data_IF_530933178745
#
_entry.id   IF_530933178745
#
_cell.length_a   1.000
_cell.length_b   1.000
_cell.length_c   1.000
_cell.angle_alpha   90.00
_cell.angle_beta   90.00
_cell.angle_gamma   90.00
#
_symmetry.space_group_name_H-M   'P 1'
#
loop_
_entity.id
_entity.type
_entity.pdbx_description
1 polymer ?
#
# COMPACT_ATOMS: atom_id res chain seq x y z
N UNK A 1 -12.25 4.91 -23.09
CA UNK A 1 -11.31 4.35 -22.32
C UNK A 1 -12.59 5.05 -21.00
N UNK A 2 -12.71 4.25 -20.26
CA UNK A 2 -13.34 4.14 -18.71
C UNK A 2 -12.86 5.61 -17.93
N UNK A 3 -13.89 5.67 -17.38
CA UNK A 3 -13.20 6.63 -16.23
C UNK A 3 -12.71 6.11 -14.98
N UNK A 4 -11.51 6.69 -14.64
CA UNK A 4 -10.51 5.95 -13.53
C UNK A 4 -10.88 5.37 -12.34
N UNK A 5 -12.92 5.95 -12.52
CA UNK A 5 -12.48 5.84 -10.73
C UNK A 5 -12.05 6.89 -9.99
N UNK A 6 -12.77 7.44 -8.57
CA UNK A 6 -11.85 8.01 -7.32
C UNK A 6 -10.68 7.52 -6.82
N UNK A 7 -9.31 7.83 -7.23
CA UNK A 7 -7.85 7.98 -6.87
C UNK A 7 -7.63 8.08 -5.46
N UNK A 8 -7.55 6.43 -4.95
CA UNK A 8 -7.23 6.86 -2.92
C UNK A 8 -5.70 6.25 -2.72
N UNK A 9 -5.45 6.98 -3.11
CA UNK A 9 -3.74 6.43 -2.39
C UNK A 9 -3.44 7.58 -0.98
N UNK A 10 -2.42 6.87 -0.09
CA UNK A 10 -2.03 7.58 1.08
C UNK A 10 -0.57 7.73 0.74
N UNK A 11 -0.04 8.80 0.84
CA UNK A 11 1.07 9.19 0.54
C UNK A 11 2.50 9.42 2.20
N UNK A 12 2.99 8.12 2.00
CA UNK A 12 3.78 8.24 3.17
C UNK A 12 5.18 8.88 3.24
N UNK A 13 5.72 9.62 4.07
CA UNK A 13 7.04 10.63 3.57
C UNK A 13 7.68 9.91 4.47
N UNK A 14 8.55 8.29 4.24
CA UNK A 14 9.41 7.83 5.44
C UNK A 14 10.70 8.07 5.00
N UNK A 15 10.83 9.14 6.12
CA UNK A 15 12.87 9.15 5.89
C UNK A 15 13.23 8.23 6.21
N UNK A 16 14.28 7.36 5.76
CA UNK A 16 15.13 6.37 6.58
C UNK A 16 14.34 5.24 7.50
N UNK A 17 13.34 4.85 7.33
CA UNK A 17 12.69 3.60 8.06
C UNK A 17 11.30 3.47 7.20
N UNK A 18 11.38 2.73 6.27
CA UNK A 18 9.99 2.29 5.50
C UNK A 18 9.07 1.37 6.68
N UNK A 19 7.49 1.76 6.41
CA UNK A 19 6.71 1.18 7.14
C UNK A 19 6.73 -0.55 7.25
N UNK A 20 6.32 -1.20 8.42
CA UNK A 20 6.65 -2.55 8.31
C UNK A 20 5.12 -2.88 7.77
N UNK A 21 5.27 -4.27 7.51
CA UNK A 21 4.03 -4.59 6.77
C UNK A 21 2.65 -4.78 7.70
N UNK A 22 2.71 -5.26 8.88
CA UNK A 22 1.65 -4.88 10.27
C UNK A 22 1.33 -3.11 10.09
N UNK A 23 2.22 -2.36 10.27
CA UNK A 23 1.90 -0.83 10.69
C UNK A 23 0.26 -0.52 8.85
N UNK A 24 1.08 -1.24 7.59
CA UNK A 24 0.75 -1.40 6.43
C UNK A 24 -0.71 -1.80 6.41
N UNK A 25 -1.09 -2.90 6.55
CA UNK A 25 -2.16 -3.56 7.23
C UNK A 25 -3.15 -3.18 7.95
N UNK A 26 -2.85 -2.40 9.20
CA UNK A 26 -3.44 -2.12 10.09
C UNK A 26 -3.92 -1.02 9.45
N UNK A 27 -3.29 0.57 8.74
CA UNK A 27 -3.61 1.68 8.01
C UNK A 27 -4.82 0.95 7.22
N UNK A 28 -5.03 0.03 6.39
CA UNK A 28 -5.29 -0.24 5.30
C UNK A 28 -6.79 -1.31 5.98
N UNK A 29 -7.08 -1.64 7.14
CA UNK A 29 -8.09 -2.15 7.78
C UNK A 29 -8.93 -1.08 8.67
N UNK A 30 -8.34 0.05 8.78
CA UNK A 30 -8.66 1.18 9.42
C UNK A 30 -9.38 2.27 8.48
N UNK A 31 -8.44 2.15 7.05
CA UNK A 31 -9.41 3.04 6.00
C UNK A 31 -10.12 2.60 5.46
N UNK A 32 -10.52 1.12 5.68
CA UNK A 32 -12.15 0.24 5.18
C UNK A 32 -11.57 0.17 3.30
N UNK A 33 -10.33 0.85 2.64
CA UNK A 33 -10.40 0.67 1.59
C UNK A 33 -8.49 0.32 1.03
N UNK A 34 -8.38 -0.07 -0.08
CA UNK A 34 -7.15 -0.30 -0.42
C UNK A 34 -6.49 0.82 -0.46
N UNK A 35 -5.08 0.89 -0.10
CA UNK A 35 -4.22 1.98 -0.32
C UNK A 35 -2.99 1.78 -1.19
N UNK A 36 -2.18 2.43 -2.03
CA UNK A 36 -1.20 2.65 -2.14
C UNK A 36 -0.47 3.28 -1.48
N UNK A 37 0.72 3.25 -0.97
CA UNK A 37 1.59 4.03 -0.28
C UNK A 37 2.97 4.34 -1.16
N UNK A 38 3.40 5.38 -1.09
CA UNK A 38 4.61 6.24 -1.62
C UNK A 38 5.78 6.53 -0.59
N UNK A 39 6.77 6.08 -0.62
CA UNK A 39 7.95 5.94 0.00
C UNK A 39 8.95 6.77 -0.87
N UNK A 40 9.41 7.60 -0.18
CA UNK A 40 10.93 8.40 -1.07
C UNK A 40 11.84 8.50 -0.22
N UNK A 41 13.10 7.79 -0.71
CA UNK A 41 14.08 7.71 -0.26
C UNK A 41 15.27 7.86 -0.98
N UNK A 42 16.18 8.82 -1.00
CA UNK A 42 17.57 9.17 -1.44
C UNK A 42 17.35 9.72 -2.91
N UNK A 43 16.48 10.22 -2.98
CA UNK A 43 15.67 10.69 -4.42
C UNK A 43 15.41 9.82 -5.91
N UNK A 44 14.96 8.69 -4.50
CA UNK A 44 13.61 7.52 -5.54
C UNK A 44 12.69 7.46 -4.91
N UNK A 45 11.43 7.21 -5.67
CA UNK A 45 10.12 7.35 -5.07
C UNK A 45 9.94 5.74 -5.97
N UNK A 46 9.37 4.77 -3.99
CA UNK A 46 8.62 3.44 -4.50
C UNK A 46 7.17 3.76 -4.01
N UNK A 47 6.44 3.07 -5.05
CA UNK A 47 5.34 2.54 -4.97
C UNK A 47 4.55 1.47 -4.65
N UNK A 48 3.90 1.06 -2.92
CA UNK A 48 3.99 -0.24 -2.49
C UNK A 48 2.24 -0.06 -2.75
N UNK A 49 1.75 -0.92 -2.44
CA UNK A 49 0.34 -2.16 -2.72
C UNK A 49 0.53 -3.26 -2.07
N UNK A 50 -0.56 -3.30 -0.93
CA UNK A 50 -0.87 -4.75 -0.49
C UNK A 50 -1.98 -5.44 -1.12
N UNK A 51 -1.62 -6.63 -1.46
CA UNK A 51 -2.94 -7.61 -1.85
C UNK A 51 -2.69 -8.84 -0.70
N UNK A 52 -4.29 -9.30 -0.81
CA UNK A 52 -4.13 -10.52 -0.11
C UNK A 52 -4.40 -11.47 -1.33
N UNK A 53 -3.56 -12.50 -1.27
CA UNK A 53 -4.06 -13.27 -2.12
C UNK A 53 -3.94 -15.09 -1.41
N UNK A 54 -5.50 -15.37 -1.61
CA UNK A 54 -6.14 -16.87 -0.79
C UNK A 54 -4.22 -17.80 -2.06
N UNK A 55 -4.11 -18.80 -0.51
CA UNK A 55 -3.01 -19.76 -1.18
C UNK A 55 -4.27 -21.22 -1.40
N UNK A 56 -3.72 -21.59 -2.48
CA UNK A 56 -4.49 -22.99 -2.16
C UNK A 56 -4.41 -23.86 -1.64
N UNK A 57 -5.44 -24.84 -0.62
CA UNK A 57 -4.83 -25.87 -0.13
C UNK A 57 -4.71 -26.96 -0.83
N UNK A 58 -3.43 -27.81 -0.43
CA UNK A 58 -2.48 -29.15 -1.31
C UNK A 58 -3.67 -29.82 -0.83
N UNK A 59 -3.60 -31.04 -1.92
CA UNK A 59 -4.58 -32.37 -1.00
C UNK A 59 -3.69 -32.91 0.52
#
# INVERSE_FOLDING_TARGET
KSSPGVPNFLVCLLRNKPPSRDELETVEKFAGIRLKFCQVDNGRISLLSLDRVTLPTLP
#
